data_IF_593788137417
#
_entry.id   IF_593788137417
#
_cell.length_a   1.000
_cell.length_b   1.000
_cell.length_c   1.000
_cell.angle_alpha   90.00
_cell.angle_beta   90.00
_cell.angle_gamma   90.00
#
_symmetry.space_group_name_H-M   'P 1'
#
loop_
_entity.id
_entity.type
_entity.pdbx_description
1 polymer ?
#
# COMPACT_ATOMS: atom_id res chain seq x y z
N UNK A 1 -41.93 -42.38 -48.48
CA UNK A 1 -41.51 -42.52 -47.04
C UNK A 1 -39.83 -42.17 -46.60
N UNK A 2 -38.78 -42.06 -47.37
CA UNK A 2 -37.71 -42.10 -47.20
C UNK A 2 -37.17 -40.29 -47.17
N UNK A 3 -37.48 -40.01 -48.24
CA UNK A 3 -36.98 -38.90 -48.57
C UNK A 3 -37.32 -37.44 -47.43
N UNK A 4 -38.53 -37.56 -46.86
CA UNK A 4 -39.09 -36.64 -45.89
C UNK A 4 -38.02 -36.65 -44.42
N UNK A 5 -38.09 -37.99 -44.18
CA UNK A 5 -36.86 -37.98 -42.85
C UNK A 5 -35.19 -37.40 -43.11
N UNK A 6 -34.92 -37.80 -44.13
CA UNK A 6 -33.42 -36.97 -44.65
C UNK A 6 -33.66 -35.21 -44.73
N UNK A 7 -34.55 -35.08 -45.25
CA UNK A 7 -35.19 -33.74 -45.47
C UNK A 7 -34.91 -32.55 -43.97
N UNK A 8 -35.90 -33.33 -42.96
CA UNK A 8 -35.98 -33.02 -41.55
C UNK A 8 -34.78 -33.12 -41.41
N UNK A 9 -33.94 -34.13 -41.13
CA UNK A 9 -32.68 -34.82 -40.38
C UNK A 9 -31.31 -33.61 -40.67
N UNK A 10 -31.45 -33.45 -42.03
CA UNK A 10 -30.70 -31.94 -42.52
C UNK A 10 -31.07 -30.91 -42.29
N UNK A 11 -32.40 -30.21 -42.10
CA UNK A 11 -32.96 -29.22 -41.35
C UNK A 11 -32.33 -28.96 -39.79
N UNK A 12 -32.90 -30.34 -39.44
CA UNK A 12 -32.56 -30.12 -37.53
C UNK A 12 -30.94 -29.82 -37.89
N UNK A 13 -29.91 -30.04 -38.17
CA UNK A 13 -28.30 -30.21 -38.16
C UNK A 13 -28.07 -28.79 -38.53
N UNK A 14 -28.86 -28.00 -39.72
CA UNK A 14 -28.34 -26.45 -39.55
C UNK A 14 -29.35 -25.52 -38.79
N UNK A 15 -30.13 -25.96 -38.04
CA UNK A 15 -30.72 -25.03 -37.16
C UNK A 15 -29.94 -25.58 -35.64
N UNK A 16 -29.85 -26.58 -35.03
CA UNK A 16 -28.66 -26.83 -34.29
C UNK A 16 -27.49 -26.02 -34.22
N UNK A 17 -26.25 -26.05 -35.55
CA UNK A 17 -25.51 -25.21 -35.71
C UNK A 17 -25.79 -23.58 -36.02
N UNK A 18 -26.81 -23.57 -36.12
CA UNK A 18 -27.14 -21.74 -36.19
C UNK A 18 -26.92 -20.95 -34.96
N UNK A 19 -28.24 -22.06 -33.60
CA UNK A 19 -27.85 -21.80 -32.10
C UNK A 19 -26.68 -21.88 -31.80
N UNK A 20 -25.70 -22.85 -32.06
CA UNK A 20 -24.33 -22.85 -31.53
C UNK A 20 -23.44 -21.90 -32.06
N UNK A 21 -23.68 -21.49 -33.18
CA UNK A 21 -22.93 -20.07 -34.01
C UNK A 21 -23.65 -18.74 -32.81
N UNK A 22 -24.65 -18.40 -32.67
CA UNK A 22 -25.56 -17.54 -32.20
C UNK A 22 -25.25 -17.47 -30.76
N UNK A 23 -24.81 -18.63 -30.23
CA UNK A 23 -24.57 -18.99 -28.87
C UNK A 23 -23.25 -18.39 -28.72
N UNK A 24 -22.52 -18.72 -29.37
CA UNK A 24 -21.02 -18.39 -29.65
C UNK A 24 -20.84 -16.81 -29.64
N UNK A 25 -21.35 -16.53 -30.75
CA UNK A 25 -21.42 -14.64 -31.08
C UNK A 25 -21.80 -14.02 -29.35
N UNK A 26 -23.11 -14.43 -29.20
CA UNK A 26 -23.38 -14.04 -27.62
C UNK A 26 -22.33 -13.83 -26.81
N UNK A 27 -21.49 -15.22 -26.30
CA UNK A 27 -20.78 -15.36 -25.39
C UNK A 27 -19.22 -14.63 -25.89
N UNK A 28 -19.13 -14.12 -27.27
CA UNK A 28 -17.89 -13.28 -27.46
C UNK A 28 -18.67 -12.07 -26.92
N UNK A 29 -19.70 -11.85 -27.41
CA UNK A 29 -20.32 -10.29 -27.45
C UNK A 29 -20.30 -9.82 -26.01
N UNK A 30 -20.16 -10.81 -24.79
CA UNK A 30 -20.00 -10.30 -23.57
C UNK A 30 -18.49 -10.54 -22.94
N UNK A 31 -17.59 -11.24 -23.81
CA UNK A 31 -16.08 -11.26 -23.68
C UNK A 31 -15.70 -9.85 -23.93
N UNK A 32 -15.94 -9.44 -24.94
CA UNK A 32 -15.73 -8.34 -25.94
C UNK A 32 -16.07 -7.25 -24.78
N UNK A 33 -17.23 -7.22 -24.36
CA UNK A 33 -17.89 -5.90 -23.55
C UNK A 33 -17.24 -5.91 -22.17
N UNK A 34 -16.74 -7.11 -21.71
CA UNK A 34 -16.18 -6.94 -20.23
C UNK A 34 -14.63 -6.47 -20.99
N UNK A 35 -14.12 -7.61 -21.82
CA UNK A 35 -13.02 -6.21 -22.13
C UNK A 35 -12.83 -4.69 -22.69
N UNK A 36 -14.46 -4.55 -22.96
CA UNK A 36 -14.03 -3.14 -23.52
C UNK A 36 -14.57 -2.27 -22.70
N UNK A 37 -15.02 -2.50 -21.51
CA UNK A 37 -15.14 -2.20 -19.75
C UNK A 37 -13.82 -2.31 -19.64
N UNK A 38 -13.08 -3.02 -19.35
CA UNK A 38 -11.26 -3.45 -19.09
C UNK A 38 -10.49 -2.12 -20.20
N UNK A 39 -10.75 -1.94 -20.64
CA UNK A 39 -9.63 -0.66 -21.74
C UNK A 39 -10.19 0.43 -22.02
N UNK A 40 -11.68 0.30 -21.17
CA UNK A 40 -12.65 1.79 -21.28
C UNK A 40 -11.57 2.22 -19.37
N UNK A 41 -11.61 1.50 -18.52
CA UNK A 41 -11.00 1.32 -17.18
C UNK A 41 -9.49 1.79 -17.58
N UNK A 42 -8.92 1.03 -18.41
CA UNK A 42 -7.54 1.18 -18.63
C UNK A 42 -7.39 2.41 -19.56
N UNK A 43 -8.47 2.84 -20.83
CA UNK A 43 -8.47 4.11 -21.02
C UNK A 43 -8.44 5.82 -20.29
N UNK A 44 -9.40 5.28 -19.64
CA UNK A 44 -9.43 6.72 -18.33
C UNK A 44 -8.20 6.85 -17.84
N UNK A 45 -7.48 5.20 -16.96
CA UNK A 45 -6.11 5.55 -16.40
C UNK A 45 -5.10 6.03 -17.29
N UNK A 46 -4.91 5.72 -18.64
CA UNK A 46 -3.98 6.01 -19.53
C UNK A 46 -4.29 7.12 -20.20
N UNK A 47 -5.36 7.89 -20.08
CA UNK A 47 -5.51 9.17 -20.56
C UNK A 47 -4.84 10.32 -19.54
N UNK A 48 -5.13 9.65 -18.28
CA UNK A 48 -4.64 10.78 -16.97
C UNK A 48 -3.17 10.80 -16.92
N UNK A 49 -3.10 9.67 -17.25
CA UNK A 49 -1.62 9.27 -17.57
C UNK A 49 -0.89 9.00 -18.13
N UNK A 50 -0.17 9.93 -19.30
CA UNK A 50 0.99 10.54 -20.04
C UNK A 50 1.85 9.69 -19.51
N UNK A 51 2.35 8.63 -19.08
CA UNK A 51 3.86 8.26 -18.33
C UNK A 51 3.71 6.38 -18.46
N UNK A 52 3.80 5.73 -19.64
CA UNK A 52 4.27 4.10 -19.12
C UNK A 52 5.76 4.64 -19.39
N UNK A 53 6.19 4.15 -18.58
CA UNK A 53 8.17 4.03 -18.34
C UNK A 53 8.03 3.57 -16.94
N UNK A 54 8.32 3.01 -16.66
CA UNK A 54 8.41 2.40 -15.13
C UNK A 54 9.27 3.43 -14.23
N UNK A 55 9.15 4.49 -14.33
CA UNK A 55 9.86 5.93 -13.51
C UNK A 55 8.95 6.84 -13.89
N UNK A 56 8.03 7.27 -13.00
CA UNK A 56 7.16 8.48 -13.13
C UNK A 56 6.06 9.21 -11.94
N UNK A 57 6.84 9.92 -11.74
CA UNK A 57 6.16 10.96 -10.68
C UNK A 57 6.01 10.53 -9.23
N UNK A 58 7.03 10.48 -8.17
CA UNK A 58 6.26 11.51 -7.31
C UNK A 58 6.20 12.73 -7.21
N UNK A 59 5.08 12.73 -7.42
CA UNK A 59 4.21 14.32 -7.88
C UNK A 59 4.54 14.97 -6.35
N UNK A 60 6.21 15.23 -5.78
CA UNK A 60 6.49 16.17 -4.57
C UNK A 60 5.72 17.66 -4.44
N UNK A 61 4.39 17.33 -5.14
CA UNK A 61 3.66 19.09 -5.89
C UNK A 61 2.05 19.04 -5.26
N UNK A 62 1.93 18.05 -4.08
CA UNK A 62 0.46 18.67 -3.79
C UNK A 62 0.26 17.72 -2.01
N UNK A 63 1.11 18.18 -1.59
CA UNK A 63 0.32 17.58 0.26
C UNK A 63 -0.95 18.58 0.56
N UNK A 64 -1.90 17.99 -0.50
CA UNK A 64 -3.39 17.96 0.02
C UNK A 64 -3.71 16.91 0.34
N UNK A 65 -3.93 16.76 1.71
CA UNK A 65 -3.83 15.50 1.77
C UNK A 65 -5.46 14.37 2.22
N UNK A 66 -5.72 14.90 0.99
CA UNK A 66 -7.81 14.45 0.61
C UNK A 66 -7.73 13.46 -0.17
N UNK A 67 -6.77 12.61 -1.09
CA UNK A 67 -6.71 11.45 -1.85
C UNK A 67 -5.76 9.98 -1.41
N UNK A 68 -5.98 10.15 -0.36
CA UNK A 68 -5.30 8.94 0.08
C UNK A 68 -6.56 7.74 0.88
N UNK A 69 -6.61 6.65 -0.10
CA UNK A 69 -7.67 5.67 0.13
C UNK A 69 -7.90 5.09 1.61
N UNK A 70 -6.44 5.04 1.92
CA UNK A 70 -6.66 4.34 3.12
C UNK A 70 -7.49 4.94 4.43
N UNK A 71 -6.43 6.80 4.34
CA UNK A 71 -6.83 7.43 5.18
C UNK A 71 -8.44 8.28 5.10
N UNK A 72 -8.99 8.12 4.36
CA UNK A 72 -10.13 8.22 3.61
C UNK A 72 -10.96 6.97 4.31
N UNK A 73 -10.73 6.22 4.09
CA UNK A 73 -11.46 5.14 4.54
C UNK A 73 -11.11 4.56 5.68
N UNK A 74 -10.38 4.58 6.73
CA UNK A 74 -9.95 4.57 8.08
C UNK A 74 -10.75 5.32 8.71
N UNK A 75 -10.77 6.78 8.39
CA UNK A 75 -11.29 7.98 9.34
C UNK A 75 -12.89 7.44 9.09
N UNK A 76 -13.67 6.94 8.24
CA UNK A 76 -14.74 6.96 7.89
C UNK A 76 -15.04 5.35 9.06
N UNK A 77 -15.91 5.81 9.11
CA UNK A 77 -16.71 4.90 10.50
C UNK A 77 -17.49 3.75 10.11
N UNK A 78 -17.73 3.90 9.01
CA UNK A 78 -18.45 2.34 8.30
C UNK A 78 -17.34 1.57 7.67
N UNK A 79 -16.30 1.99 6.89
CA UNK A 79 -15.01 1.57 7.08
C UNK A 79 -14.34 1.01 7.52
N UNK A 80 -14.25 1.73 8.46
CA UNK A 80 -12.53 1.83 9.79
C UNK A 80 -12.30 -0.02 10.01
N UNK A 81 -13.68 -0.36 10.42
CA UNK A 81 -13.26 -1.83 10.87
C UNK A 81 -12.17 -2.61 9.30
N UNK A 82 -13.07 -2.75 8.47
CA UNK A 82 -12.51 -3.72 6.91
C UNK A 82 -10.86 -3.38 7.07
N UNK A 83 -10.82 -1.42 7.08
CA UNK A 83 -9.31 -1.46 6.92
C UNK A 83 -8.39 -1.74 7.57
N UNK A 84 -8.74 -1.78 9.25
CA UNK A 84 -8.01 -2.31 10.55
C UNK A 84 -7.88 -3.66 10.19
N UNK A 85 -8.72 -4.43 9.66
CA UNK A 85 -9.34 -6.18 9.24
C UNK A 85 -7.52 -6.20 8.48
N UNK A 86 -7.58 -5.56 7.47
CA UNK A 86 -6.70 -5.69 6.26
C UNK A 86 -5.41 -5.46 6.87
N UNK A 87 -4.97 -4.22 7.71
CA UNK A 87 -3.60 -4.35 8.14
C UNK A 87 -3.04 -4.98 9.11
N UNK A 88 -4.44 -5.36 10.24
CA UNK A 88 -4.74 -7.02 11.30
C UNK A 88 -3.69 -8.21 10.37
N UNK A 89 -4.29 -8.44 8.99
CA UNK A 89 -3.69 -9.57 8.99
C UNK A 89 -2.29 -9.26 7.99
N UNK A 90 -1.99 -8.09 7.76
CA UNK A 90 -0.43 -7.84 7.20
C UNK A 90 0.58 -7.72 8.48
N UNK A 91 0.11 -7.07 9.68
CA UNK A 91 0.84 -7.25 10.64
C UNK A 91 0.77 -8.44 11.58
N UNK A 92 -0.17 -9.52 11.76
CA UNK A 92 -0.39 -10.16 12.39
C UNK A 92 -1.10 -10.09 13.90
N UNK A 93 -1.36 -8.57 13.56
CA UNK A 93 -1.72 -7.84 15.16
C UNK A 93 -2.71 -6.61 15.03
N UNK A 94 -4.27 -6.87 15.38
CA UNK A 94 -4.86 -5.56 15.57
C UNK A 94 -4.04 -4.54 16.37
N UNK A 95 -3.67 -4.91 17.37
CA UNK A 95 -2.81 -4.02 18.48
C UNK A 95 -1.66 -3.10 17.38
N UNK A 96 -0.91 -3.45 16.93
CA UNK A 96 0.12 -3.26 16.13
C UNK A 96 -0.54 -2.50 15.24
N UNK A 97 -1.18 -2.82 14.05
CA UNK A 97 -2.31 -2.12 13.09
C UNK A 97 -2.62 -0.84 13.59
N UNK A 98 -3.54 -0.91 14.61
CA UNK A 98 -4.18 0.02 15.36
C UNK A 98 -3.64 0.86 15.79
N UNK A 99 -2.53 0.67 16.05
CA UNK A 99 -1.12 1.69 16.90
C UNK A 99 -0.68 2.54 15.31
N UNK A 100 -0.24 1.78 14.33
CA UNK A 100 0.52 2.46 12.69
C UNK A 100 -0.34 3.09 12.64
N UNK A 101 -1.88 2.77 12.28
CA UNK A 101 -3.13 3.58 11.75
C UNK A 101 -3.33 4.86 12.46
N UNK A 102 -3.71 4.63 14.15
CA UNK A 102 -4.21 6.06 14.77
C UNK A 102 -3.29 7.21 14.57
N UNK A 103 -2.24 6.79 14.59
CA UNK A 103 -0.99 7.31 15.03
C UNK A 103 -0.20 8.30 13.54
N UNK A 104 -0.42 6.67 12.45
CA UNK A 104 -0.46 8.05 11.01
C UNK A 104 -1.09 8.62 11.00
N UNK A 105 -2.54 8.88 11.16
CA UNK A 105 -3.63 9.75 11.46
C UNK A 105 -3.61 11.31 11.57
N UNK A 106 -3.09 10.96 13.23
CA UNK A 106 -2.83 11.92 14.00
C UNK A 106 -1.28 13.05 13.37
N UNK A 107 -0.88 12.10 12.82
CA UNK A 107 0.84 12.94 12.26
C UNK A 107 0.50 13.66 10.66
N UNK A 108 -0.41 13.10 10.17
CA UNK A 108 -0.99 13.57 8.95
C UNK A 108 -0.22 12.65 7.95
N UNK A 109 0.08 11.40 8.30
CA UNK A 109 1.08 10.60 7.73
C UNK A 109 0.58 9.70 6.77
N UNK A 110 0.82 9.45 5.35
CA UNK A 110 0.56 8.84 4.75
C UNK A 110 0.54 6.73 5.09
N UNK A 111 -0.98 6.26 5.65
CA UNK A 111 -0.64 4.98 6.39
C UNK A 111 0.38 3.53 5.54
N UNK A 112 0.08 3.69 3.96
CA UNK A 112 1.34 2.61 3.21
C UNK A 112 3.01 3.29 3.70
N UNK A 113 3.22 4.24 4.24
CA UNK A 113 4.34 4.58 4.01
C UNK A 113 4.85 4.14 5.68
N UNK A 114 3.99 4.70 6.98
CA UNK A 114 4.01 4.43 7.72
C UNK A 114 3.98 2.75 8.36
N UNK A 115 3.14 1.90 7.65
CA UNK A 115 3.65 0.67 7.49
C UNK A 115 4.68 0.02 6.92
N UNK A 116 5.04 1.01 5.48
CA UNK A 116 6.55 0.72 5.02
C UNK A 116 6.95 0.53 6.19
N UNK A 117 7.66 1.87 6.90
CA UNK A 117 8.32 1.95 7.84
C UNK A 117 9.20 0.84 8.85
N UNK A 118 7.66 0.72 9.54
CA UNK A 118 7.46 0.09 10.79
C UNK A 118 7.79 -1.63 10.12
N UNK A 119 7.74 -2.00 8.70
CA UNK A 119 8.06 -3.11 7.81
C UNK A 119 9.63 -3.43 7.70
N UNK A 120 10.44 -2.29 7.27
CA UNK A 120 11.22 -2.38 6.94
C UNK A 120 12.42 -2.42 8.35
N UNK A 121 11.85 -2.01 9.44
CA UNK A 121 12.68 -1.99 10.86
C UNK A 121 12.65 -2.92 11.61
N UNK A 122 11.44 -3.61 11.46
CA UNK A 122 10.89 -4.78 12.84
C UNK A 122 10.15 -5.72 12.19
N UNK A 123 9.68 -5.72 11.24
CA UNK A 123 8.74 -6.16 10.42
C UNK A 123 7.68 -6.54 10.98
N UNK A 124 7.05 -5.19 11.44
CA UNK A 124 6.22 -5.39 12.48
C UNK A 124 6.41 -5.52 13.93
N UNK A 125 7.63 -6.00 14.36
CA UNK A 125 7.46 -6.78 15.75
C UNK A 125 7.89 -5.61 16.81
N UNK A 126 6.96 -5.17 18.10
CA UNK A 126 7.07 -4.45 19.00
C UNK A 126 7.90 -4.44 19.90
N UNK A 127 8.99 -5.69 19.73
CA UNK A 127 9.85 -6.03 20.91
C UNK A 127 11.01 -6.19 20.10
N UNK A 128 10.96 -6.17 18.64
CA UNK A 128 12.35 -5.82 17.91
C UNK A 128 13.31 -5.21 18.94
N UNK A 129 14.53 -5.34 18.99
CA UNK A 129 16.00 -4.98 19.17
C UNK A 129 17.03 -5.13 18.60
N UNK A 130 17.89 -3.84 18.32
CA UNK A 130 19.10 -4.15 17.63
C UNK A 130 20.52 -3.06 18.39
N UNK A 131 21.25 -3.40 17.94
CA UNK A 131 22.31 -2.66 18.51
C UNK A 131 23.33 -2.07 17.16
N UNK A 132 23.24 -0.63 17.38
CA UNK A 132 24.17 0.44 16.36
C UNK A 132 25.66 0.14 16.88
N UNK A 133 26.25 0.70 15.39
CA UNK A 133 27.59 0.41 15.43
C UNK A 133 28.66 1.54 16.55
N UNK A 134 27.40 2.33 17.32
CA UNK A 134 28.15 3.25 17.86
C UNK A 134 27.55 2.41 19.51
N UNK A 135 27.30 1.05 19.38
CA UNK A 135 26.67 1.07 20.88
C UNK A 135 25.08 1.24 21.22
N UNK A 136 24.65 2.01 20.85
CA UNK A 136 23.34 2.78 20.99
C UNK A 136 22.31 1.42 20.57
N UNK A 137 20.77 1.72 21.32
CA UNK A 137 20.05 0.61 21.60
C UNK A 137 19.19 1.09 20.29
N UNK A 138 18.97 0.86 19.41
CA UNK A 138 17.50 0.60 18.83
C UNK A 138 16.58 -0.19 19.10
N UNK A 139 15.29 0.22 19.34
CA UNK A 139 14.14 -0.94 19.99
C UNK A 139 12.71 -0.25 19.59
N UNK A 140 11.99 -1.63 19.64
CA UNK A 140 10.56 -1.41 19.11
C UNK A 140 9.91 -1.42 18.21
N UNK A 141 9.23 -1.06 17.73
CA UNK A 141 8.12 -1.37 16.34
C UNK A 141 9.17 -0.66 15.37
N UNK A 142 9.53 0.27 15.34
CA UNK A 142 9.92 1.82 14.43
C UNK A 142 11.70 1.84 14.52
N UNK A 143 12.34 0.80 15.60
CA UNK A 143 13.39 0.67 16.09
C UNK A 143 14.14 2.39 16.24
N UNK A 144 13.48 2.71 17.14
CA UNK A 144 13.77 3.89 17.81
C UNK A 144 15.53 3.97 18.44
N UNK A 145 16.20 4.68 18.06
CA UNK A 145 17.35 4.93 18.98
C UNK A 145 17.46 5.19 20.18
N UNK A 146 18.28 4.79 21.02
CA UNK A 146 18.30 5.51 22.83
C UNK A 146 18.61 7.15 22.99
N UNK A 147 19.46 7.57 21.50
CA UNK A 147 19.42 8.81 21.35
C UNK A 147 18.09 9.97 21.52
N UNK A 148 17.15 9.02 20.73
CA UNK A 148 16.13 9.84 20.06
C UNK A 148 14.57 9.71 21.48
N UNK A 149 14.98 8.63 21.95
CA UNK A 149 13.21 8.58 23.41
C UNK A 149 13.96 9.16 24.39
N UNK A 150 15.54 9.71 24.74
CA UNK A 150 15.97 10.27 26.11
C UNK A 150 15.71 9.40 27.54
N UNK A 151 14.93 9.90 28.12
CA UNK A 151 14.11 9.70 29.71
C UNK A 151 12.86 8.13 29.71
N UNK A 152 12.37 8.40 28.26
CA UNK A 152 11.24 7.18 28.33
C UNK A 152 11.99 6.11 28.72
N UNK A 153 11.01 5.02 29.49
CA UNK A 153 11.56 3.94 29.69
C UNK A 153 11.32 2.86 28.60
N UNK A 154 12.77 1.87 28.70
CA UNK A 154 12.80 0.84 27.87
C UNK A 154 11.46 0.19 27.74
N UNK A 155 10.86 0.00 29.01
CA UNK A 155 9.48 -1.31 28.74
C UNK A 155 8.45 -0.08 28.03
N UNK A 156 8.18 1.15 28.34
CA UNK A 156 7.80 2.17 27.63
C UNK A 156 7.94 1.68 26.02
N UNK A 157 8.92 1.93 25.53
CA UNK A 157 9.57 2.04 24.24
C UNK A 157 8.69 0.57 23.20
N UNK A 158 8.90 -0.64 24.09
CA UNK A 158 8.30 -1.79 23.12
C UNK A 158 6.69 -1.47 23.37
N UNK A 159 5.96 -0.67 23.70
CA UNK A 159 4.44 -0.31 23.68
C UNK A 159 4.30 -0.05 22.13
N UNK A 160 3.44 -0.98 21.30
CA UNK A 160 3.16 -0.36 19.56
C UNK A 160 2.91 1.18 19.90
N UNK A 161 1.55 1.86 20.45
CA UNK A 161 1.64 3.12 20.47
C UNK A 161 2.58 4.19 20.95
N UNK A 162 3.12 4.23 21.72
CA UNK A 162 3.98 4.77 22.27
C UNK A 162 5.42 5.08 21.21
N UNK A 163 5.65 3.63 20.76
CA UNK A 163 6.56 3.74 19.60
C UNK A 163 6.55 3.77 18.45
N UNK A 164 5.00 3.68 18.03
CA UNK A 164 4.75 4.40 16.56
C UNK A 164 4.34 5.57 16.33
N UNK A 165 3.61 6.25 18.04
CA UNK A 165 3.89 7.72 17.80
C UNK A 165 4.95 8.76 18.19
N UNK A 166 5.88 8.03 18.14
CA UNK A 166 7.30 8.90 18.63
C UNK A 166 7.94 8.33 16.81
N UNK A 167 7.95 7.33 16.84
CA UNK A 167 8.54 6.94 15.44
C UNK A 167 7.46 7.82 14.33
N UNK A 168 7.08 7.96 14.09
CA UNK A 168 5.96 8.55 12.61
C UNK A 168 6.05 10.23 13.05
N UNK A 169 5.83 10.48 14.22
CA UNK A 169 5.91 11.76 14.69
C UNK A 169 7.34 12.20 13.98
N UNK A 170 8.31 11.64 14.61
CA UNK A 170 9.72 11.85 14.34
C UNK A 170 10.10 11.55 12.82
N UNK A 171 9.51 10.82 11.93
CA UNK A 171 9.41 11.15 10.31
C UNK A 171 8.69 12.07 10.06
N UNK A 172 7.69 12.66 10.24
CA UNK A 172 7.16 13.25 10.06
C UNK A 172 7.68 15.05 10.37
N UNK A 173 8.34 15.36 11.67
CA UNK A 173 9.72 16.30 11.84
C UNK A 173 10.43 16.53 10.28
N UNK A 174 11.02 15.18 9.75
CA UNK A 174 11.65 15.10 8.83
C UNK A 174 11.47 15.19 7.51
N UNK A 175 10.03 15.11 7.69
CA UNK A 175 9.73 15.66 6.00
C UNK A 175 9.54 17.46 6.12
N UNK A 176 8.73 17.72 7.14
CA UNK A 176 8.30 19.08 7.26
C UNK A 176 9.86 19.51 6.97
N UNK A 177 10.98 19.78 7.83
CA UNK A 177 12.47 19.92 7.95
C UNK A 177 13.38 20.04 6.46
N UNK A 178 12.75 18.71 5.87
CA UNK A 178 13.86 18.72 4.59
C UNK A 178 13.06 19.53 3.23
N UNK A 179 11.66 19.11 3.44
CA UNK A 179 10.36 19.05 1.88
C UNK A 179 10.15 18.06 1.43
N UNK A 180 11.46 17.04 1.28
CA UNK A 180 11.07 15.98 0.62
C UNK A 180 11.57 14.69 1.42
N UNK A 181 10.92 13.53 1.21
CA UNK A 181 10.54 12.48 1.72
C UNK A 181 11.76 11.24 1.75
N UNK A 182 12.64 11.59 0.52
CA UNK A 182 14.00 11.16 0.17
C UNK A 182 14.84 11.28 1.53
N UNK A 183 14.89 12.23 1.66
CA UNK A 183 15.89 12.98 2.93
C UNK A 183 14.85 13.24 4.27
N UNK A 184 14.19 13.08 4.63
CA UNK A 184 13.61 12.17 5.38
C UNK A 184 13.79 10.98 6.00
N UNK A 185 13.48 10.04 4.96
CA UNK A 185 14.04 8.98 5.11
C UNK A 185 15.62 8.61 5.33
N UNK A 186 16.25 9.19 4.85
CA UNK A 186 17.49 9.17 4.50
C UNK A 186 17.80 9.44 5.67
N UNK A 187 17.22 11.05 6.63
CA UNK A 187 17.71 11.37 8.49
C UNK A 187 17.30 10.27 9.15
N UNK A 188 16.03 9.84 8.59
CA UNK A 188 15.63 8.84 9.76
C UNK A 188 16.04 7.79 9.80
N UNK A 189 17.35 7.07 8.72
CA UNK A 189 17.82 6.09 8.90
C UNK A 189 19.16 6.03 9.21
N UNK A 190 19.62 7.36 9.21
CA UNK A 190 21.62 7.61 8.98
C UNK A 190 21.93 8.56 10.50
N UNK A 191 20.85 9.66 10.51
CA UNK A 191 20.66 10.49 11.46
C UNK A 191 21.09 11.62 10.96
N UNK A 192 20.82 13.01 10.92
CA UNK A 192 21.08 14.14 10.18
C UNK A 192 22.45 14.36 10.70
N UNK A 193 22.71 14.55 11.54
CA UNK A 193 24.53 14.83 12.02
C UNK A 193 25.36 13.65 11.26
N UNK A 194 25.15 12.87 10.53
CA UNK A 194 26.19 11.67 10.11
C UNK A 194 26.14 12.56 8.93
N UNK A 195 24.04 12.53 8.09
CA UNK A 195 24.59 13.11 6.57
C UNK A 195 25.15 14.62 6.71
N UNK A 196 24.96 15.49 7.83
CA UNK A 196 25.73 16.88 7.37
C UNK A 196 27.13 16.57 7.55
N UNK A 197 27.84 15.43 8.61
CA UNK A 197 29.21 15.66 8.68
C UNK A 197 29.48 15.02 7.11
N UNK A 198 29.34 13.38 6.85
CA UNK A 198 29.39 12.67 5.65
C UNK A 198 28.98 12.30 4.58
N UNK A 199 27.60 13.26 4.31
CA UNK A 199 26.80 12.49 3.44
C UNK A 199 25.75 11.56 3.88
N UNK A 200 24.82 10.99 2.86
CA UNK A 200 24.36 9.84 2.46
C UNK A 200 25.19 8.38 2.62
N UNK A 201 25.47 7.75 3.13
CA UNK A 201 25.78 6.32 3.57
C UNK A 201 24.85 5.11 2.47
N UNK A 202 25.49 4.95 1.65
CA UNK A 202 25.55 4.21 0.25
C UNK A 202 24.23 3.11 0.86
N UNK A 203 24.26 2.30 2.32
CA UNK A 203 23.49 1.63 2.24
C UNK A 203 21.76 2.29 2.91
N UNK A 204 21.84 3.25 2.81
CA UNK A 204 20.50 4.30 3.27
C UNK A 204 19.84 4.38 1.76
N UNK A 205 20.42 4.31 0.67
CA UNK A 205 19.70 4.45 -0.55
C UNK A 205 19.01 2.77 -0.74
N UNK A 206 19.66 1.85 0.11
CA UNK A 206 19.35 0.09 0.20
C UNK A 206 18.16 0.25 1.28
N UNK A 207 17.94 0.86 2.08
CA UNK A 207 16.32 1.23 3.15
C UNK A 207 15.47 1.93 2.29
N UNK A 208 15.96 2.90 1.93
CA UNK A 208 15.17 3.73 0.80
C UNK A 208 13.98 3.33 -0.24
N UNK A 209 14.89 2.37 -0.64
CA UNK A 209 13.96 1.33 -1.57
C UNK A 209 13.50 -0.01 -1.49
N UNK A 210 13.56 -0.05 0.02
CA UNK A 210 13.56 -1.16 0.54
C UNK A 210 11.80 -0.74 1.19
N UNK A 211 11.97 0.98 1.44
CA UNK A 211 10.57 1.15 2.50
C UNK A 211 9.89 1.58 0.75
N UNK A 212 10.10 2.22 0.06
CA UNK A 212 9.75 2.73 -1.11
C UNK A 212 8.53 1.63 -2.08
N UNK A 213 9.41 -0.06 -2.18
CA UNK A 213 9.10 -1.40 -2.80
C UNK A 213 7.96 -1.81 -1.73
N UNK A 214 8.05 -1.63 -0.57
CA UNK A 214 7.06 -2.02 0.84
C UNK A 214 5.71 -1.05 0.42
N UNK A 215 6.66 0.08 0.47
CA UNK A 215 5.23 1.47 0.54
C UNK A 215 3.88 0.85 -0.86
N UNK A 216 4.77 0.74 -1.96
CA UNK A 216 3.73 0.53 -2.95
C UNK A 216 2.94 -0.78 -2.87
N UNK A 217 3.72 -2.28 -2.29
CA UNK A 217 3.36 -3.33 -2.25
C UNK A 217 2.11 -3.15 -1.46
N UNK A 218 2.07 -2.24 -0.24
CA UNK A 218 1.16 -2.33 0.41
C UNK A 218 -0.49 -1.67 -0.07
N UNK A 219 0.02 -0.27 -0.80
CA UNK A 219 -0.80 0.50 -1.25
C UNK A 219 -1.84 -0.95 -2.63
N UNK A 220 -0.69 -1.35 -3.17
CA UNK A 220 -1.56 -1.99 -3.83
C UNK A 220 -2.31 -3.19 -3.52
N UNK A 221 -2.13 -3.74 -2.60
CA UNK A 221 -2.52 -5.25 -1.92
C UNK A 221 -4.51 -4.67 -1.47
N UNK A 222 -4.15 -3.35 -0.87
CA UNK A 222 -5.18 -2.10 -0.22
C UNK A 222 -5.77 -1.86 -1.52
N UNK A 223 -5.74 -1.73 -2.27
CA UNK A 223 -6.82 -1.56 -3.74
C UNK A 223 -7.35 -2.58 -4.07
N UNK A 224 -6.32 -3.75 -4.56
CA UNK A 224 -7.07 -5.42 -4.60
C UNK A 224 -8.24 -5.51 -3.74
N UNK A 225 -7.92 -5.15 -2.15
CA UNK A 225 -8.91 -5.45 -1.37
C UNK A 225 -9.99 -5.15 -1.15
N UNK A 226 -10.15 -4.02 -1.98
CA UNK A 226 -11.08 -2.64 -1.95
C UNK A 226 -11.77 -3.27 -2.92
N UNK A 227 -11.57 -3.79 -3.84
CA UNK A 227 -11.64 -4.19 -5.40
C UNK A 227 -12.57 -5.34 -5.43
N UNK A 228 -11.85 -5.77 -4.31
CA UNK A 228 -12.77 -7.43 -3.81
C UNK A 228 -13.69 -7.55 -2.76
N UNK A 229 -13.98 -6.41 -2.10
CA UNK A 229 -14.82 -5.79 -1.27
C UNK A 229 -15.81 -5.41 -1.66
N UNK A 230 -17.05 -5.51 -1.56
CA UNK A 230 -18.24 -4.88 -2.23
C UNK A 230 -18.58 -3.83 -0.81
N UNK A 231 -18.13 -3.95 0.35
CA UNK A 231 -18.39 -2.93 1.39
C UNK A 231 -17.35 -1.99 1.23
N UNK A 232 -16.29 -1.95 0.92
CA UNK A 232 -15.15 -1.33 0.66
C UNK A 232 -15.54 0.02 -0.59
N UNK A 233 -16.42 -0.67 -1.54
CA UNK A 233 -16.81 0.65 -2.64
C UNK A 233 -17.56 1.51 -2.22
N UNK A 234 -16.65 2.04 -2.65
CA UNK A 234 -17.11 4.29 -2.53
C UNK A 234 -18.21 4.23 -3.22
#
# INVERSE_FOLDING_TARGET
MESDSNSNSIKRKRVIKLVFIASFCIALLFVISRAARLCETISIYKSNNKSSSIMFSINIGNINNYDDPILKLYTNPKTKNEVLDFFSAITNSERVARAILDNAVAHNMRPSLAFAVAYVESRYNPRARSTNRTGTLNSGLFQLNSSVYGKISEKSIYDPYQNARLGIGHLQEYINLNGDEFSALAAYNAGITRISEKGIPGVTFRYISEVSIMEHKIMNFFIASIALSESMKL
#
